data_IF_525894427576
#
_entry.id   IF_525894427576
#
_cell.length_a   1.000
_cell.length_b   1.000
_cell.length_c   1.000
_cell.angle_alpha   90.00
_cell.angle_beta   90.00
_cell.angle_gamma   90.00
#
_symmetry.space_group_name_H-M   'P 1'
#
loop_
_entity.id
_entity.type
_entity.pdbx_description
1 polymer ?
#
# COMPACT_ATOMS: atom_id res chain seq x y z
N UNK A 1 1.37 12.28 11.89
CA UNK A 1 2.57 13.20 12.35
C UNK A 1 3.89 12.33 11.84
N UNK A 2 5.38 13.25 11.45
CA UNK A 2 6.01 12.75 11.67
C UNK A 2 6.92 13.48 12.63
N UNK A 3 7.81 12.46 13.64
CA UNK A 3 8.00 12.87 15.25
C UNK A 3 9.64 13.63 14.88
N UNK A 4 10.17 12.94 14.51
CA UNK A 4 11.73 13.41 14.51
C UNK A 4 12.02 14.95 13.54
N UNK A 5 11.43 14.94 12.15
CA UNK A 5 11.06 16.19 11.34
C UNK A 5 9.90 16.65 10.72
N UNK A 6 9.47 17.31 11.65
CA UNK A 6 7.88 17.71 11.19
C UNK A 6 8.03 18.48 10.17
N UNK A 7 9.13 19.09 9.90
CA UNK A 7 9.39 20.38 8.93
C UNK A 7 9.69 20.11 7.56
N UNK A 8 9.61 18.78 7.25
CA UNK A 8 10.25 18.06 6.04
C UNK A 8 8.63 17.73 5.41
N UNK A 9 8.53 18.57 3.89
CA UNK A 9 7.52 18.04 3.37
C UNK A 9 7.76 16.73 2.65
N UNK A 10 6.79 15.33 2.81
CA UNK A 10 7.20 14.57 2.37
C UNK A 10 5.61 13.58 1.75
N UNK A 11 6.13 12.74 0.97
CA UNK A 11 5.45 12.19 0.18
C UNK A 11 5.41 10.40 0.79
N UNK A 12 4.02 10.18 1.07
CA UNK A 12 3.70 8.80 1.12
C UNK A 12 3.32 7.90 0.61
N UNK A 13 4.43 6.88 0.06
CA UNK A 13 3.99 5.89 -1.21
C UNK A 13 2.98 4.99 -1.25
N UNK A 14 2.69 5.16 -0.04
CA UNK A 14 1.44 4.19 0.28
C UNK A 14 1.81 2.65 1.32
N UNK A 15 2.66 2.50 1.50
CA UNK A 15 3.18 0.87 2.14
C UNK A 15 2.50 0.30 2.98
N UNK A 16 1.27 0.79 4.09
CA UNK A 16 0.20 0.76 4.76
C UNK A 16 -1.22 0.27 3.80
N UNK A 17 -1.19 0.77 2.29
CA UNK A 17 -2.66 -0.04 1.52
C UNK A 17 -1.52 -0.80 0.67
N UNK A 18 -0.44 -1.04 0.12
CA UNK A 18 0.30 -1.52 -0.60
C UNK A 18 0.47 -3.31 0.58
N UNK A 19 0.90 -3.06 1.65
CA UNK A 19 0.29 -4.05 2.40
C UNK A 19 -0.85 -4.51 2.72
N UNK A 20 -1.95 -4.40 2.53
CA UNK A 20 -3.05 -4.48 2.32
C UNK A 20 -3.34 -5.41 1.68
N UNK A 21 -3.62 -4.94 0.16
CA UNK A 21 -3.50 -5.09 -1.27
C UNK A 21 -2.99 -6.34 -1.55
N UNK A 22 -1.54 -6.31 -1.09
CA UNK A 22 -0.93 -7.37 -1.36
C UNK A 22 -1.61 -8.63 -0.43
N UNK A 23 -1.56 -8.73 0.75
CA UNK A 23 -2.68 -9.64 1.72
C UNK A 23 -3.50 -10.22 1.09
N UNK A 24 -4.79 -9.26 0.49
CA UNK A 24 -5.83 -9.35 -0.13
C UNK A 24 -5.80 -10.44 -1.42
N UNK A 25 -4.29 -9.75 -2.21
CA UNK A 25 -4.67 -10.56 -2.66
C UNK A 25 -4.10 -11.72 -3.12
N UNK A 26 -3.27 -12.62 -2.02
CA UNK A 26 -2.69 -13.62 -2.50
C UNK A 26 -3.80 -14.29 -1.37
N UNK A 27 -4.77 -14.02 -0.32
CA UNK A 27 -5.62 -14.64 0.01
C UNK A 27 -6.39 -15.12 -1.16
N UNK A 28 -6.65 -13.86 -1.87
CA UNK A 28 -7.97 -14.56 -3.26
C UNK A 28 -7.44 -15.22 -3.69
N UNK A 29 -5.70 -15.23 -4.01
CA UNK A 29 -5.29 -16.20 -5.31
C UNK A 29 -5.33 -17.84 -4.58
N UNK A 30 -4.96 -17.74 -3.35
CA UNK A 30 -4.79 -19.39 -2.73
C UNK A 30 -6.26 -19.82 -2.51
N UNK A 31 -7.35 -19.02 -2.49
CA UNK A 31 -8.90 -19.35 -2.32
C UNK A 31 -9.49 -19.58 -3.86
N UNK A 32 -8.62 -19.60 -4.74
CA UNK A 32 -9.46 -19.69 -6.46
C UNK A 32 -10.34 -18.61 -6.66
N UNK A 33 -10.40 -17.50 -5.40
CA UNK A 33 -11.26 -16.44 -6.09
C UNK A 33 -11.11 -15.48 -6.77
N UNK A 34 -9.74 -15.44 -7.00
CA UNK A 34 -9.32 -13.96 -8.05
C UNK A 34 -7.79 -14.69 -8.65
N UNK A 35 -7.32 -14.01 -9.88
CA UNK A 35 -6.29 -14.61 -10.43
C UNK A 35 -5.29 -13.27 -10.06
N UNK A 36 -4.35 -13.31 -10.70
CA UNK A 36 -2.84 -12.62 -10.58
C UNK A 36 -3.70 -11.08 -10.98
N UNK A 37 -3.66 -10.11 -10.43
CA UNK A 37 -3.37 -8.59 -10.45
C UNK A 37 -2.34 -7.61 -10.25
N UNK A 38 -1.90 -6.91 -11.41
CA UNK A 38 -0.97 -5.91 -10.46
C UNK A 38 -1.73 -4.63 -10.43
N UNK A 39 -1.66 -4.10 -9.14
CA UNK A 39 -2.33 -3.53 -8.56
C UNK A 39 -1.37 -2.03 -8.06
N UNK A 40 -1.54 -0.67 -8.64
CA UNK A 40 -0.71 0.41 -8.57
C UNK A 40 -1.26 1.01 -7.19
N UNK A 41 -0.68 1.47 -6.34
CA UNK A 41 -0.58 2.26 -5.02
C UNK A 41 -0.43 3.68 -5.20
N UNK A 42 -1.17 4.87 -4.98
CA UNK A 42 -1.42 5.94 -5.36
C UNK A 42 -0.29 6.76 -4.46
N UNK A 43 0.80 7.34 -4.59
CA UNK A 43 1.42 8.32 -3.85
C UNK A 43 0.22 9.64 -3.01
N UNK A 44 0.81 9.98 -2.33
CA UNK A 44 -0.39 11.42 -1.67
C UNK A 44 1.13 11.80 -0.81
N UNK A 45 0.68 13.34 -0.94
CA UNK A 45 1.72 14.71 -0.61
C UNK A 45 0.62 14.58 0.74
N UNK A 46 2.13 14.41 2.23
CA UNK A 46 1.65 15.07 3.61
C UNK A 46 2.76 16.01 3.97
#
# INVERSE_FOLDING_TARGET
MKFLHPEIVTVDPGYAEAGRQAACQLIAQVTGRSEPQQIIIPATLS
#
